data_IF_371303093352
#
_entry.id   IF_371303093352
#
_cell.length_a   1.000
_cell.length_b   1.000
_cell.length_c   1.000
_cell.angle_alpha   90.00
_cell.angle_beta   90.00
_cell.angle_gamma   90.00
#
_symmetry.space_group_name_H-M   'P 1'
#
loop_
_entity.id
_entity.type
_entity.pdbx_description
1 polymer ?
#
# COMPACT_ATOMS: atom_id res chain seq x y z
N UNK A 1 14.15 12.80 3.42
CA UNK A 1 13.71 11.65 4.36
C UNK A 1 14.59 11.24 5.25
N UNK A 2 15.43 11.63 6.88
CA UNK A 2 16.28 10.53 7.18
C UNK A 2 15.72 8.70 7.03
N UNK A 3 16.75 8.36 6.45
CA UNK A 3 17.04 7.18 6.36
C UNK A 3 15.96 6.04 7.19
N UNK A 4 16.19 6.48 8.80
CA UNK A 4 15.95 5.68 10.35
C UNK A 4 13.74 6.28 9.91
N UNK A 5 14.02 7.42 9.23
CA UNK A 5 11.90 7.00 9.47
C UNK A 5 11.48 6.73 7.63
N UNK A 6 12.02 6.71 6.58
CA UNK A 6 11.70 5.57 5.51
C UNK A 6 11.76 4.45 6.07
N UNK A 7 12.58 3.77 6.67
CA UNK A 7 12.38 1.77 7.34
C UNK A 7 11.32 2.00 7.95
N UNK A 8 11.02 3.03 9.37
CA UNK A 8 9.85 3.11 10.07
C UNK A 8 8.55 3.21 8.88
N UNK A 9 8.27 4.15 8.49
CA UNK A 9 7.55 4.21 6.85
C UNK A 9 7.33 2.76 6.58
N UNK A 10 8.02 2.30 6.62
CA UNK A 10 8.05 0.85 5.60
C UNK A 10 7.57 -0.27 6.72
N UNK A 11 8.19 -0.54 7.37
CA UNK A 11 7.72 -1.22 8.93
C UNK A 11 6.45 -0.92 8.77
N UNK A 12 5.60 0.50 9.21
CA UNK A 12 4.40 0.74 9.49
C UNK A 12 3.77 0.28 7.84
N UNK A 13 4.11 0.57 7.15
CA UNK A 13 3.45 -0.08 5.45
C UNK A 13 3.16 -1.96 5.71
N UNK A 14 4.11 -2.07 6.06
CA UNK A 14 4.12 -3.59 6.07
C UNK A 14 3.03 -4.38 6.76
N UNK A 15 3.45 -3.56 7.78
CA UNK A 15 1.85 -4.05 9.03
C UNK A 15 0.89 -3.57 8.65
N UNK A 16 0.53 -2.35 8.18
CA UNK A 16 -0.96 -2.16 8.30
C UNK A 16 -1.45 -2.40 6.74
N UNK A 17 -0.84 -2.40 5.49
CA UNK A 17 -1.45 -3.49 4.51
C UNK A 17 -1.65 -5.19 4.47
N UNK A 18 -0.77 -5.83 5.26
CA UNK A 18 -1.15 -6.77 5.77
C UNK A 18 -2.91 -6.87 6.52
N UNK A 19 -3.32 -6.05 7.33
CA UNK A 19 -4.29 -5.84 7.95
C UNK A 19 -5.49 -5.17 7.81
N UNK A 20 -5.36 -4.57 6.62
CA UNK A 20 -6.34 -3.52 5.91
C UNK A 20 -7.26 -4.45 5.20
N UNK A 21 -8.39 -4.57 5.28
CA UNK A 21 -9.76 -5.45 4.52
C UNK A 21 -9.91 -4.19 3.95
N UNK A 22 -11.18 -4.09 2.61
CA UNK A 22 -11.73 -3.31 1.66
C UNK A 22 -12.80 -2.73 2.39
N UNK A 23 -12.98 -2.68 3.65
CA UNK A 23 -13.81 -1.78 4.59
C UNK A 23 -13.25 -0.93 5.39
N UNK A 24 -11.69 -1.10 5.49
CA UNK A 24 -10.95 0.21 6.21
C UNK A 24 -11.22 1.61 6.20
N UNK A 25 -10.84 2.49 7.40
CA UNK A 25 -11.64 3.83 7.11
C UNK A 25 -10.87 4.79 6.25
N UNK A 26 -9.39 4.21 5.88
CA UNK A 26 -8.74 4.87 5.35
C UNK A 26 -8.70 4.24 3.33
N UNK A 27 -8.73 5.09 2.94
CA UNK A 27 -9.22 4.88 1.44
C UNK A 27 -8.02 4.25 0.67
N UNK A 28 -7.98 3.12 -0.13
CA UNK A 28 -6.73 2.23 -0.77
C UNK A 28 -5.82 3.30 -1.76
N UNK A 29 -6.23 4.67 -2.39
CA UNK A 29 -5.60 5.40 -2.85
C UNK A 29 -4.87 6.53 -1.87
N UNK A 30 -4.84 6.63 -0.18
CA UNK A 30 -4.46 7.16 0.69
C UNK A 30 -3.48 6.39 0.59
N UNK A 31 -2.93 4.95 0.71
CA UNK A 31 -1.81 4.33 0.88
C UNK A 31 -1.04 4.17 0.07
N UNK A 32 -1.52 4.29 -1.43
CA UNK A 32 -1.00 4.31 -2.96
C UNK A 32 -0.09 5.58 -2.81
N UNK A 33 -0.47 6.48 -2.16
CA UNK A 33 0.12 7.87 -2.41
C UNK A 33 1.07 8.01 -1.69
N UNK A 34 0.96 7.12 0.14
CA UNK A 34 1.79 7.05 0.87
C UNK A 34 3.04 6.04 0.37
N UNK A 35 3.06 4.92 -0.18
CA UNK A 35 3.64 4.04 -0.81
C UNK A 35 4.46 4.76 -2.02
N UNK A 36 3.84 5.93 -2.55
CA UNK A 36 4.78 6.63 -4.05
C UNK A 36 5.46 7.44 -3.18
N UNK A 37 5.49 8.22 -2.06
CA UNK A 37 6.23 9.06 -1.15
C UNK A 37 7.48 8.50 -0.72
N UNK A 38 7.50 7.00 -0.40
CA UNK A 38 8.45 6.13 -0.09
C UNK A 38 9.33 5.91 -1.10
N UNK A 39 8.76 5.73 -2.15
CA UNK A 39 9.52 5.07 -3.64
C UNK A 39 10.14 6.48 -4.27
N UNK A 40 9.77 7.32 -3.92
CA UNK A 40 10.37 8.77 -4.86
C UNK A 40 11.57 9.14 -3.71
N UNK A 41 12.11 8.30 -2.75
CA UNK A 41 12.99 8.75 -1.65
C UNK A 41 14.45 8.01 -2.21
N UNK A 42 15.89 8.18 -2.29
CA UNK A 42 16.57 7.16 -2.42
C UNK A 42 16.32 5.92 -1.44
N UNK A 43 16.50 4.14 -1.97
CA UNK A 43 16.18 3.41 -1.53
C UNK A 43 17.50 2.75 -1.86
N UNK A 44 17.92 1.51 -1.13
CA UNK A 44 18.31 0.75 -1.17
C UNK A 44 17.78 -0.60 -1.80
N UNK A 45 18.49 -1.83 -2.33
CA UNK A 45 18.16 -2.72 -2.77
C UNK A 45 17.07 -3.59 -2.09
N UNK A 46 17.40 -3.09 -0.67
CA UNK A 46 16.32 -4.39 0.51
C UNK A 46 15.02 -3.52 0.71
N UNK A 47 15.23 -2.31 0.57
CA UNK A 47 13.81 -1.59 0.32
C UNK A 47 13.23 -1.63 -0.46
N UNK A 48 13.76 -1.47 -1.81
CA UNK A 48 12.98 -1.40 -3.00
C UNK A 48 12.38 -2.47 -3.33
N UNK A 49 12.64 -3.78 -2.78
CA UNK A 49 12.19 -4.73 -2.81
C UNK A 49 10.86 -5.39 -1.66
N UNK A 50 10.85 -4.29 -0.07
CA UNK A 50 9.96 -4.22 0.15
C UNK A 50 9.00 -3.42 -0.53
N UNK A 51 9.06 -2.49 -0.87
CA UNK A 51 8.38 -1.11 -1.85
C UNK A 51 7.73 -2.28 -2.71
N UNK A 52 8.30 -2.84 -3.18
CA UNK A 52 7.72 -3.74 -4.82
C UNK A 52 6.44 -4.72 -3.58
N UNK A 53 7.04 -5.31 -3.07
CA UNK A 53 5.82 -6.48 -2.35
C UNK A 53 4.38 -5.68 -2.11
N UNK A 54 5.30 -4.40 -1.36
CA UNK A 54 3.65 -3.69 -1.06
C UNK A 54 2.56 -3.15 -2.15
N UNK A 55 3.50 -2.42 -2.75
CA UNK A 55 2.83 -2.16 -4.25
C UNK A 55 2.20 -3.14 -4.42
N UNK A 56 2.35 -4.58 -4.81
CA UNK A 56 1.75 -5.55 -5.48
C UNK A 56 0.78 -5.96 -4.74
N UNK A 57 0.93 -6.13 -3.09
CA UNK A 57 -0.21 -6.94 -2.19
C UNK A 57 -1.54 -5.41 -2.18
N UNK A 58 -1.13 -3.85 -2.42
CA UNK A 58 -1.69 -3.01 -2.43
C UNK A 58 -2.35 -3.25 -3.65
N UNK A 59 -2.00 -3.64 -5.47
CA UNK A 59 -2.76 -4.05 -6.10
C UNK A 59 -3.85 -4.38 -6.20
N UNK A 60 -3.79 -5.52 -5.09
CA UNK A 60 -4.15 -7.31 -5.46
C UNK A 60 -5.61 -6.47 -4.31
N UNK A 61 -5.68 -5.61 -3.39
CA UNK A 61 -6.56 -4.89 -2.35
C UNK A 61 -7.29 -3.99 -3.76
N UNK A 62 -7.05 -3.33 -4.11
CA UNK A 62 -7.58 -2.39 -5.22
C UNK A 62 -8.38 -3.32 -6.55
N UNK A 63 -7.65 -4.52 -6.54
CA UNK A 63 -8.76 -5.16 -7.71
C UNK A 63 -9.82 -5.95 -6.87
N UNK A 64 -9.60 -5.97 -5.85
CA UNK A 64 -10.68 -6.80 -5.15
C UNK A 64 -11.21 -5.84 -4.70
N UNK A 65 -11.46 -4.99 -4.42
CA UNK A 65 -12.13 -3.58 -3.86
C UNK A 65 -13.17 -2.90 -5.22
N UNK A 66 -12.49 -2.88 -6.78
CA UNK A 66 -13.41 -2.87 -8.04
C UNK A 66 -13.90 -4.19 -8.01
N UNK A 67 -13.60 -5.25 -7.83
CA UNK A 67 -14.47 -6.49 -8.16
C UNK A 67 -15.59 -6.44 -7.06
N UNK A 68 -15.69 -5.97 -5.89
CA UNK A 68 -16.44 -5.87 -4.88
C UNK A 68 -17.90 -4.60 -5.16
N UNK A 69 -17.35 -3.83 -6.12
CA UNK A 69 -17.60 -2.15 -6.16
C UNK A 69 -18.89 -2.81 -7.72
N UNK A 70 -18.24 -3.55 -8.35
CA UNK A 70 -18.99 -3.67 -9.29
C UNK A 70 -19.61 -4.73 -9.69
N UNK A 71 -19.91 -5.88 -8.48
CA UNK A 71 -20.68 -6.81 -8.06
C UNK A 71 -21.84 -6.12 -7.22
N UNK A 72 -21.94 -5.13 -6.88
CA UNK A 72 -23.31 -4.26 -5.80
C UNK A 72 -24.19 -3.52 -7.08
N UNK A 73 -23.65 -2.86 -8.12
CA UNK A 73 -23.86 -2.28 -9.19
C UNK A 73 -25.05 -2.83 -10.04
N UNK A 74 -25.32 -4.28 -10.52
CA UNK A 74 -26.46 -5.43 -10.69
C UNK A 74 -27.33 -5.58 -10.33
N UNK A 75 -28.09 -4.79 -9.26
CA UNK A 75 -29.26 -5.25 -8.90
C UNK A 75 -30.62 -4.38 -9.09
#
# INVERSE_FOLDING_TARGET
MNHQQLEKDLEHLEHVISRISADDRIPLSYWRNRIKSVSDGILIPSQASRVKRLNEALRALEAREELAANSTTTR
#
